data_IF_704068047679
#
_entry.id   IF_704068047679
#
_cell.length_a   1.000
_cell.length_b   1.000
_cell.length_c   1.000
_cell.angle_alpha   90.00
_cell.angle_beta   90.00
_cell.angle_gamma   90.00
#
_symmetry.space_group_name_H-M   'P 1'
#
loop_
_entity.id
_entity.type
_entity.pdbx_description
1 polymer ?
#
# COMPACT_ATOMS: atom_id res chain seq x y z
N UNK A 1 20.21 -12.52 -14.93
CA UNK A 1 20.24 -11.44 -14.53
C UNK A 1 20.89 -10.33 -13.66
N UNK A 2 20.93 -8.78 -15.02
CA UNK A 2 21.55 -7.72 -14.60
C UNK A 2 20.75 -6.94 -12.85
N UNK A 3 21.76 -6.79 -12.08
CA UNK A 3 20.64 -5.90 -10.99
C UNK A 3 20.14 -4.60 -11.77
N UNK A 4 19.50 -4.47 -10.64
CA UNK A 4 18.22 -2.67 -10.66
C UNK A 4 19.43 -1.68 -10.22
N UNK A 5 18.90 -1.27 -11.64
CA UNK A 5 20.54 -0.02 -11.58
C UNK A 5 19.78 1.53 -10.23
N UNK A 6 18.19 1.55 -10.44
CA UNK A 6 17.56 2.26 -9.39
C UNK A 6 16.19 1.87 -9.08
N UNK A 7 16.01 1.68 -8.35
CA UNK A 7 14.66 0.96 -7.71
C UNK A 7 13.63 1.89 -6.81
N UNK A 8 12.24 2.56 -7.30
CA UNK A 8 11.27 3.37 -6.97
C UNK A 8 10.34 2.32 -6.26
N UNK A 9 9.65 2.79 -5.33
CA UNK A 9 8.62 2.05 -4.95
C UNK A 9 7.14 2.99 -4.87
N UNK A 10 5.96 2.73 -4.81
CA UNK A 10 4.99 3.65 -4.42
C UNK A 10 4.10 2.95 -3.93
N UNK A 11 3.67 3.67 -2.69
CA UNK A 11 2.45 3.36 -2.10
C UNK A 11 2.85 1.98 -1.11
N UNK A 12 3.93 2.00 -0.59
CA UNK A 12 4.79 1.08 -0.63
C UNK A 12 6.03 0.75 0.45
N UNK A 13 6.92 0.07 1.46
CA UNK A 13 7.20 0.26 2.40
C UNK A 13 8.89 -0.51 2.37
N UNK A 14 9.67 0.07 2.88
CA UNK A 14 11.30 -0.70 2.70
C UNK A 14 11.55 -1.11 3.84
N UNK A 15 11.13 -1.23 4.88
CA UNK A 15 10.94 -1.91 6.40
C UNK A 15 9.78 -2.81 6.74
N UNK A 16 9.88 -3.63 7.46
CA UNK A 16 8.70 -3.97 8.44
C UNK A 16 8.42 -2.80 9.68
N UNK A 17 9.48 -2.05 9.82
CA UNK A 17 9.56 -1.36 10.63
C UNK A 17 8.65 -0.02 10.77
N UNK A 18 8.53 -0.26 9.14
CA UNK A 18 7.27 1.02 8.42
C UNK A 18 6.30 0.79 8.29
N UNK A 19 5.76 -0.51 9.15
CA UNK A 19 4.48 -0.57 8.95
C UNK A 19 3.40 -0.11 9.79
N UNK A 20 2.20 0.22 9.13
CA UNK A 20 1.47 0.80 10.54
C UNK A 20 1.22 -0.02 11.35
N UNK A 21 0.48 0.85 12.78
CA UNK A 21 -0.04 -0.04 13.89
C UNK A 21 -0.93 -1.12 13.82
N UNK A 22 -1.83 -0.86 12.65
CA UNK A 22 -3.04 -1.92 12.40
C UNK A 22 -2.70 -3.42 11.20
N UNK A 23 -1.08 -2.82 10.69
CA UNK A 23 -0.75 -3.93 10.07
C UNK A 23 0.24 -4.94 11.26
N UNK A 24 0.45 -4.30 12.34
CA UNK A 24 1.64 -5.46 13.54
C UNK A 24 0.97 -5.69 13.86
N UNK A 25 -0.32 -4.61 14.45
CA UNK A 25 -1.91 -5.46 14.92
C UNK A 25 -1.69 -6.93 14.63
N UNK A 26 -2.22 -7.16 13.39
CA UNK A 26 -2.69 -8.12 12.31
C UNK A 26 -2.15 -8.90 11.79
N UNK A 27 -0.37 -8.75 12.60
CA UNK A 27 0.91 -9.48 12.05
C UNK A 27 0.59 -10.68 13.77
N UNK A 28 0.31 -9.78 15.01
CA UNK A 28 0.45 -10.29 16.07
C UNK A 28 -0.39 -11.24 16.09
N UNK A 29 -2.00 -10.58 16.13
CA UNK A 29 -3.07 -11.43 16.39
C UNK A 29 -3.09 -12.63 14.94
N UNK A 30 -2.49 -12.76 14.07
CA UNK A 30 -2.69 -13.87 13.20
C UNK A 30 -3.32 -13.46 12.46
N UNK A 31 -4.43 -11.82 12.50
CA UNK A 31 -5.96 -11.67 11.94
C UNK A 31 -6.08 -12.43 10.45
N UNK A 32 -4.91 -12.64 9.26
CA UNK A 32 -4.80 -13.00 8.56
C UNK A 32 -5.71 -14.89 8.36
N UNK A 33 -5.32 -15.49 9.23
CA UNK A 33 -5.34 -16.77 9.48
C UNK A 33 -7.21 -16.64 9.28
N UNK A 34 -7.64 -16.21 10.56
CA UNK A 34 -8.83 -16.27 11.13
C UNK A 34 -9.84 -15.07 9.82
N UNK A 35 -9.49 -14.39 9.35
CA UNK A 35 -10.56 -14.09 8.42
C UNK A 35 -11.01 -14.22 7.58
N UNK A 36 -12.55 -15.14 7.49
CA UNK A 36 -13.11 -15.76 6.94
C UNK A 36 -13.41 -15.11 5.41
N UNK A 37 -13.49 -16.12 4.78
CA UNK A 37 -13.01 -15.76 3.14
C UNK A 37 -14.58 -15.00 2.13
N UNK A 38 -15.89 -15.05 2.82
CA UNK A 38 -17.07 -14.35 3.09
C UNK A 38 -16.76 -13.21 2.81
N UNK A 39 -15.73 -12.03 4.22
CA UNK A 39 -15.24 -11.04 3.90
C UNK A 39 -14.41 -10.42 2.75
N UNK A 40 -14.10 -11.29 2.21
CA UNK A 40 -13.77 -10.53 0.64
C UNK A 40 -14.80 -11.01 -0.51
N UNK A 41 -16.04 -11.21 -0.15
CA UNK A 41 -16.96 -11.80 -1.17
C UNK A 41 -17.85 -10.21 -1.95
N UNK A 42 -17.78 -9.79 -2.90
CA UNK A 42 -18.50 -8.80 -3.44
C UNK A 42 -19.77 -8.51 -3.10
N UNK A 43 -20.63 -9.03 -2.61
CA UNK A 43 -21.71 -8.90 -1.90
C UNK A 43 -21.85 -8.60 -0.56
N UNK A 44 -20.49 -8.34 -0.06
CA UNK A 44 -20.05 -7.91 1.68
C UNK A 44 -20.35 -6.84 1.74
N UNK A 45 -21.46 -5.82 1.32
CA UNK A 45 -21.29 -4.17 1.57
C UNK A 45 -20.06 -3.76 3.09
N UNK A 46 -19.82 -4.70 4.25
CA UNK A 46 -18.99 -4.18 5.01
C UNK A 46 -17.58 -4.69 5.00
N UNK A 47 -17.06 -5.37 3.90
CA UNK A 47 -15.84 -5.16 3.11
C UNK A 47 -15.26 -4.00 2.06
N UNK A 48 -16.32 -3.71 1.66
CA UNK A 48 -16.47 -2.34 0.78
C UNK A 48 -15.94 -1.60 1.81
N UNK A 49 -16.96 -0.81 2.61
CA UNK A 49 -16.80 -0.24 3.44
C UNK A 49 -15.42 0.22 4.37
N UNK A 50 -14.67 -0.96 4.49
CA UNK A 50 -13.66 -1.01 5.43
C UNK A 50 -12.61 -1.14 4.41
N UNK A 51 -12.43 -1.41 3.45
CA UNK A 51 -11.56 -1.25 2.07
C UNK A 51 -11.76 0.20 2.01
N UNK A 52 -12.36 0.75 1.74
CA UNK A 52 -12.54 2.28 1.03
C UNK A 52 -11.98 3.06 2.39
N UNK A 53 -12.75 2.68 3.57
CA UNK A 53 -12.04 3.49 4.59
C UNK A 53 -10.20 3.56 4.68
N UNK A 54 -9.71 2.80 4.75
CA UNK A 54 -8.22 2.28 4.61
C UNK A 54 -7.55 2.78 3.20
N UNK A 55 -8.10 2.76 2.12
CA UNK A 55 -7.60 3.36 0.84
C UNK A 55 -7.67 4.49 0.14
N UNK A 56 -9.37 4.82 -0.11
CA UNK A 56 -8.98 6.03 -0.12
C UNK A 56 -10.65 6.51 -0.04
N UNK A 57 -11.11 6.80 1.24
CA UNK A 57 -11.90 7.33 1.87
C UNK A 57 -13.24 7.97 1.29
N UNK A 58 -12.54 8.96 0.46
CA UNK A 58 -13.80 10.13 -0.66
C UNK A 58 -14.05 9.73 -2.05
N UNK A 59 -13.29 8.28 -2.25
CA UNK A 59 -12.94 8.24 -3.74
C UNK A 59 -14.74 6.89 -3.81
N UNK A 60 -15.55 7.36 -4.69
CA UNK A 60 -16.88 6.77 -5.00
C UNK A 60 -16.32 5.57 -6.40
N UNK A 61 -15.10 6.08 -6.51
CA UNK A 61 -15.04 5.31 -7.95
C UNK A 61 -13.88 3.62 -7.56
N UNK A 62 -13.86 3.48 -6.29
CA UNK A 62 -12.71 2.89 -5.91
C UNK A 62 -12.74 1.13 -5.94
N UNK A 63 -14.09 0.94 -6.63
CA UNK A 63 -14.23 -0.20 -7.32
C UNK A 63 -14.09 -0.74 -8.28
N UNK A 64 -13.77 0.45 -9.22
CA UNK A 64 -13.19 0.43 -10.58
C UNK A 64 -11.81 0.11 -10.24
N UNK A 65 -10.95 0.22 -9.47
CA UNK A 65 -9.55 0.10 -9.55
C UNK A 65 -9.30 -1.22 -8.69
N UNK A 66 -10.31 -1.73 -7.74
CA UNK A 66 -9.99 -2.85 -6.97
C UNK A 66 -10.97 -3.92 -8.03
N UNK A 67 -10.45 -3.93 -9.31
CA UNK A 67 -10.82 -5.30 -9.93
C UNK A 67 -10.75 -6.66 -9.34
N UNK A 68 -9.76 -7.14 -8.71
CA UNK A 68 -9.23 -8.54 -8.37
C UNK A 68 -9.63 -8.89 -7.00
N UNK A 69 -10.72 -9.54 -6.45
CA UNK A 69 -11.59 -9.79 -5.57
C UNK A 69 -11.29 -10.93 -5.16
N UNK A 70 -10.72 -11.87 -5.90
CA UNK A 70 -10.60 -13.48 -5.26
C UNK A 70 -10.24 -13.33 -3.64
N UNK A 71 -10.91 -13.96 -2.87
CA UNK A 71 -11.33 -14.21 -1.46
C UNK A 71 -9.73 -14.31 -1.04
N UNK A 72 -9.17 -15.68 -1.51
CA UNK A 72 -8.30 -16.75 -1.28
C UNK A 72 -7.03 -15.39 -1.80
N UNK A 73 -7.16 -14.77 -3.01
CA UNK A 73 -6.15 -13.84 -3.26
C UNK A 73 -5.86 -12.71 -2.47
N UNK A 74 -7.35 -12.07 -1.57
CA UNK A 74 -7.10 -10.85 -0.76
C UNK A 74 -6.57 -11.54 0.83
N UNK A 75 -6.93 -12.81 1.20
CA UNK A 75 -6.57 -13.47 2.32
C UNK A 75 -5.49 -13.52 2.34
N UNK A 76 -4.55 -14.44 1.32
CA UNK A 76 -2.76 -14.03 1.10
C UNK A 76 -2.24 -12.62 1.12
N UNK A 77 -2.80 -11.99 0.73
CA UNK A 77 -2.55 -10.59 0.43
C UNK A 77 -2.04 -10.15 1.79
N UNK A 78 -3.09 -9.90 2.42
CA UNK A 78 -2.82 -9.72 4.47
C UNK A 78 -2.21 -10.65 4.65
N UNK A 79 -1.78 -11.95 4.63
CA UNK A 79 -1.17 -12.70 5.21
C UNK A 79 0.68 -12.71 4.55
N UNK A 80 0.57 -12.15 3.88
CA UNK A 80 2.15 -11.77 3.35
C UNK A 80 2.52 -10.68 3.24
N UNK A 81 1.55 -9.31 3.39
CA UNK A 81 1.79 -8.29 3.79
C UNK A 81 2.13 -8.24 5.31
N UNK A 82 1.28 -8.73 6.70
CA UNK A 82 1.48 -8.75 7.80
C UNK A 82 2.10 -9.65 8.15
N UNK A 83 2.63 -10.55 7.21
CA UNK A 83 3.79 -11.70 7.29
C UNK A 83 5.31 -11.04 7.04
N UNK A 84 5.57 -9.86 6.83
CA UNK A 84 7.14 -9.26 6.48
C UNK A 84 7.95 -9.29 7.40
N UNK A 85 8.73 -9.41 7.23
CA UNK A 85 9.93 -9.81 8.80
C UNK A 85 11.14 -8.50 8.36
N UNK A 86 11.27 -8.71 6.57
CA UNK A 86 12.94 -7.54 6.38
C UNK A 86 12.96 -6.43 7.03
N UNK A 87 14.08 -6.19 8.03
CA UNK A 87 14.36 -4.88 8.16
C UNK A 87 15.39 -4.36 7.87
N UNK A 88 16.21 -4.88 6.68
CA UNK A 88 17.49 -4.27 5.84
C UNK A 88 16.49 -3.15 5.00
N UNK A 89 16.96 -1.97 5.10
CA UNK A 89 16.68 -0.96 4.14
C UNK A 89 17.88 -0.60 3.15
N UNK A 90 17.56 -0.62 2.05
CA UNK A 90 18.42 -0.79 1.21
C UNK A 90 18.16 0.66 0.31
N UNK A 91 19.43 1.49 0.88
CA UNK A 91 19.56 3.45 0.44
C UNK A 91 19.58 3.26 -0.63
N UNK A 92 19.36 2.65 -1.48
CA UNK A 92 19.33 2.57 -3.37
C UNK A 92 17.60 2.71 -3.53
N UNK A 93 16.76 2.49 -2.66
CA UNK A 93 15.52 2.11 -3.31
C UNK A 93 14.23 3.62 -2.62
N UNK A 94 14.47 4.13 -3.74
CA UNK A 94 13.26 5.78 -3.38
C UNK A 94 12.11 5.10 -3.52
N UNK A 95 11.48 6.08 -2.35
CA UNK A 95 10.09 5.72 -1.49
C UNK A 95 9.05 6.79 -1.70
N UNK A 96 8.10 6.50 -2.71
CA UNK A 96 7.26 7.77 -2.74
C UNK A 96 5.31 7.19 -1.86
N UNK A 97 5.21 8.39 -1.08
CA UNK A 97 4.35 7.72 -0.76
C UNK A 97 3.47 8.97 -0.64
N UNK A 98 2.18 9.14 -0.28
CA UNK A 98 0.99 10.01 -0.13
C UNK A 98 0.81 10.70 1.14
N UNK A 99 0.72 12.06 1.27
CA UNK A 99 0.03 12.57 2.54
C UNK A 99 -1.02 11.80 3.77
N UNK A 100 -1.91 11.46 3.39
CA UNK A 100 -2.90 10.91 3.38
C UNK A 100 -2.94 9.45 3.06
N UNK A 101 -2.15 8.44 3.09
CA UNK A 101 -1.90 7.43 3.16
C UNK A 101 -2.10 6.65 4.49
N UNK A 102 -3.43 6.22 4.44
CA UNK A 102 -3.47 5.27 6.04
C UNK A 102 -2.98 3.71 5.88
N UNK A 103 -3.11 3.80 4.76
CA UNK A 103 -2.07 2.10 4.41
C UNK A 103 -0.75 1.58 5.11
N UNK A 104 -0.14 2.63 4.42
CA UNK A 104 1.58 3.10 4.81
C UNK A 104 1.60 4.58 5.21
N UNK A 105 1.33 4.90 6.23
CA UNK A 105 1.38 6.48 6.42
C UNK A 105 3.36 6.64 6.72
N UNK A 106 3.33 8.29 5.88
CA UNK A 106 4.58 8.30 5.73
C UNK A 106 4.81 8.82 7.20
N UNK A 107 4.29 8.89 8.19
CA UNK A 107 5.05 8.97 10.05
C UNK A 107 6.03 7.84 10.12
N UNK A 108 5.38 6.73 9.82
CA UNK A 108 6.36 5.71 10.31
C UNK A 108 7.17 5.35 9.01
N UNK A 109 7.84 6.08 8.28
CA UNK A 109 8.28 6.06 7.19
C UNK A 109 8.81 7.35 7.01
N UNK A 110 10.54 7.14 6.30
CA UNK A 110 11.05 8.57 6.15
C UNK A 110 10.90 8.11 3.96
N UNK A 111 10.33 8.86 3.44
CA UNK A 111 9.79 8.46 1.99
C UNK A 111 10.95 9.67 1.45
N UNK A 112 11.53 9.64 0.27
CA UNK A 112 12.58 10.90 -0.52
C UNK A 112 11.42 11.35 -1.18
N UNK A 113 9.93 10.72 -1.50
CA UNK A 113 9.08 11.67 -2.17
C UNK A 113 7.47 11.57 -1.43
N UNK A 114 6.50 13.13 -1.17
CA UNK A 114 5.62 13.04 -0.68
C UNK A 114 4.55 13.54 -1.88
N UNK A 115 3.70 12.84 -2.51
CA UNK A 115 2.68 13.01 -3.08
C UNK A 115 1.34 13.92 -2.00
N UNK A 116 1.12 15.18 -1.95
CA UNK A 116 0.71 16.19 -1.12
C UNK A 116 -1.08 15.97 -1.89
N UNK A 117 -2.80 15.84 -1.03
CA UNK A 117 -3.62 15.88 -0.82
C UNK A 117 -3.57 14.41 -1.37
N UNK A 118 -3.23 13.43 -1.14
CA UNK A 118 -3.35 12.08 -2.11
C UNK A 118 -3.29 11.03 -1.08
N UNK A 119 -4.02 10.12 -0.98
CA UNK A 119 -4.40 8.48 -0.42
C UNK A 119 -3.59 7.30 -1.00
N UNK A 120 -3.70 6.50 -0.31
CA UNK A 120 -3.06 5.49 -0.99
C UNK A 120 -2.85 4.96 -2.58
N UNK A 121 -4.12 5.56 -3.12
CA UNK A 121 -3.92 5.37 -4.60
C UNK A 121 -3.46 6.23 -5.88
N UNK A 122 -2.64 7.19 -4.83
CA UNK A 122 -1.95 8.47 -5.67
C UNK A 122 -1.40 7.93 -6.99
N UNK A 123 -1.09 6.47 -7.14
CA UNK A 123 -0.42 6.50 -8.91
C UNK A 123 -1.36 6.41 -9.77
N UNK A 124 -2.50 6.15 -9.19
CA UNK A 124 -3.64 6.23 -9.99
C UNK A 124 -4.60 7.91 -9.79
N UNK A 125 -4.77 8.73 -9.05
CA UNK A 125 -5.59 9.34 -8.21
C UNK A 125 -4.80 10.89 -9.03
N UNK A 126 -3.56 10.75 -8.95
CA UNK A 126 -2.57 11.85 -9.07
C UNK A 126 -1.39 11.63 -9.93
N UNK A 127 -1.44 11.43 -11.53
CA UNK A 127 -0.50 10.25 -12.20
C UNK A 127 0.06 11.57 -12.92
N UNK A 128 -0.34 12.18 -13.09
CA UNK A 128 0.60 13.65 -13.63
C UNK A 128 1.69 14.15 -12.91
N UNK A 129 1.55 13.77 -11.18
CA UNK A 129 2.37 14.46 -10.26
C UNK A 129 3.67 13.22 -10.22
N UNK A 130 2.96 12.16 -9.97
CA UNK A 130 3.81 10.73 -9.64
C UNK A 130 4.55 10.78 -11.25
N UNK A 131 4.47 11.02 -12.80
CA UNK A 131 5.28 10.75 -13.87
C UNK A 131 6.34 12.12 -13.74
N UNK A 132 6.17 13.20 -12.84
CA UNK A 132 6.68 14.44 -12.78
C UNK A 132 7.80 13.94 -11.58
N UNK A 133 7.62 13.14 -10.58
CA UNK A 133 8.65 12.63 -9.66
C UNK A 133 9.44 11.59 -10.33
N UNK A 134 8.65 10.09 -11.13
CA UNK A 134 9.45 9.66 -11.66
C UNK A 134 10.44 10.38 -12.88
N UNK A 135 10.19 11.12 -13.57
CA UNK A 135 10.92 11.85 -14.54
C UNK A 135 12.40 12.61 -14.06
N UNK A 136 11.96 12.95 -12.80
CA UNK A 136 12.90 13.63 -11.93
C UNK A 136 13.97 12.63 -11.26
N UNK A 137 13.45 11.71 -10.47
CA UNK A 137 14.67 10.36 -10.22
C UNK A 137 14.83 9.79 -11.19
N UNK A 138 14.75 10.01 -12.77
CA UNK A 138 14.97 9.03 -13.75
C UNK A 138 16.21 9.81 -14.85
N UNK A 139 16.01 10.98 -14.47
CA UNK A 139 16.96 11.92 -15.61
C UNK A 139 17.88 12.60 -14.66
N UNK A 140 17.94 12.23 -13.61
CA UNK A 140 18.81 12.34 -12.35
C UNK A 140 20.20 11.15 -12.44
#
# INVERSE_FOLDING_TARGET
>A
MKPAEKIVILGSIKSKNEMSGFIKLGQVTKLAHYLPEVLFNEKSGLAYSFFRKLVDPNNPKIMKYFTVRNPYYLKWCVAKISGWKSTEINPKVVQVLADHDVVFPPKYSKPEYIVKNATHLFPVTKPKEVSRILAEIFTS
#
